data_IF_768492806690
#
_entry.id   IF_768492806690
#
_cell.length_a   1.000
_cell.length_b   1.000
_cell.length_c   1.000
_cell.angle_alpha   90.00
_cell.angle_beta   90.00
_cell.angle_gamma   90.00
#
_symmetry.space_group_name_H-M   'P 1'
#
loop_
_entity.id
_entity.type
_entity.pdbx_description
1 polymer ?
#
# COMPACT_ATOMS: atom_id res chain seq x y z
N UNK A 1 -4.79 3.75 19.58
CA UNK A 1 -4.78 3.31 18.32
C UNK A 1 -3.82 3.71 18.35
N UNK A 2 -2.77 2.09 18.08
CA UNK A 2 -1.30 2.10 17.86
C UNK A 2 -1.05 1.88 16.40
N UNK A 3 -0.19 1.72 15.31
CA UNK A 3 0.31 1.46 13.84
C UNK A 3 1.60 1.21 14.61
N UNK A 4 1.98 -0.08 14.25
CA UNK A 4 3.64 -0.42 14.66
C UNK A 4 3.62 0.14 12.70
N UNK A 5 4.85 0.34 12.72
CA UNK A 5 5.90 0.55 11.67
C UNK A 5 6.92 -0.52 12.11
N UNK A 6 7.22 -1.80 10.95
CA UNK A 6 8.08 -2.96 11.18
C UNK A 6 9.30 -2.68 11.38
N UNK A 7 9.68 -1.60 10.45
CA UNK A 7 10.96 -0.72 10.30
C UNK A 7 11.93 -0.87 8.78
N UNK A 8 12.98 -0.77 9.15
CA UNK A 8 13.77 -1.39 7.61
C UNK A 8 13.87 -2.37 7.66
N UNK A 9 14.26 -2.85 6.46
CA UNK A 9 14.32 -4.90 6.12
C UNK A 9 15.59 -4.57 5.69
N UNK A 10 15.85 -5.67 6.80
CA UNK A 10 17.39 -6.57 6.89
C UNK A 10 18.31 -6.36 5.37
N UNK A 11 19.44 -6.74 5.18
CA UNK A 11 19.92 -7.64 4.13
C UNK A 11 19.91 -9.20 3.94
N UNK A 12 18.58 -9.64 3.45
CA UNK A 12 18.41 -10.67 3.20
C UNK A 12 17.44 -11.05 1.95
N UNK A 13 18.63 -11.20 0.83
CA UNK A 13 18.10 -11.30 -0.67
C UNK A 13 18.20 -12.82 -1.15
N UNK A 14 16.96 -13.79 -0.94
CA UNK A 14 16.76 -14.81 -1.53
C UNK A 14 16.15 -14.33 -3.06
N UNK A 15 16.68 -14.92 -3.89
CA UNK A 15 16.80 -14.83 -5.19
C UNK A 15 15.56 -16.11 -5.42
N UNK A 16 14.36 -15.84 -5.43
CA UNK A 16 12.89 -16.58 -5.79
C UNK A 16 13.16 -16.86 -7.37
N UNK A 17 12.85 -18.25 -7.98
CA UNK A 17 11.95 -18.37 -8.85
C UNK A 17 11.08 -17.96 -9.77
N UNK A 18 11.41 -17.18 -10.34
CA UNK A 18 9.63 -16.73 -11.22
C UNK A 18 9.24 -17.49 -12.14
N UNK A 19 8.24 -18.12 -12.38
CA UNK A 19 7.36 -18.50 -13.22
C UNK A 19 6.74 -18.09 -14.09
N UNK A 20 6.89 -17.77 -15.66
CA UNK A 20 7.09 -17.04 -16.35
C UNK A 20 5.50 -17.39 -17.38
N UNK A 21 4.92 -18.30 -16.85
CA UNK A 21 3.41 -18.27 -16.96
C UNK A 21 2.10 -17.91 -15.76
N UNK A 22 1.32 -16.70 -16.50
CA UNK A 22 0.42 -16.44 -15.79
C UNK A 22 -0.50 -17.24 -15.08
N UNK A 23 -0.94 -17.89 -13.89
CA UNK A 23 -1.45 -18.67 -13.17
C UNK A 23 -2.87 -18.13 -13.40
N UNK A 24 -3.82 -18.33 -14.22
CA UNK A 24 -5.10 -17.88 -14.26
C UNK A 24 -5.98 -17.87 -12.54
N UNK A 25 -6.45 -17.03 -11.92
CA UNK A 25 -7.49 -17.03 -10.95
C UNK A 25 -8.63 -18.41 -11.56
N UNK A 26 -8.52 -19.11 -12.38
CA UNK A 26 -9.96 -19.58 -12.95
C UNK A 26 -9.41 -21.00 -14.05
N UNK A 27 -9.53 -21.53 -15.20
CA UNK A 27 -9.43 -22.76 -14.94
C UNK A 27 -7.97 -22.70 -15.58
N UNK A 28 -7.13 -23.74 -15.47
CA UNK A 28 -5.49 -23.53 -15.88
C UNK A 28 -5.52 -24.11 -17.30
N UNK A 29 -4.82 -23.82 -18.06
CA UNK A 29 -4.41 -24.36 -19.61
C UNK A 29 -3.43 -25.18 -19.56
N UNK A 30 -3.46 -26.10 -20.34
CA UNK A 30 -2.27 -27.32 -20.52
C UNK A 30 -0.92 -26.92 -20.99
N UNK A 31 -0.69 -25.49 -21.58
CA UNK A 31 0.46 -25.01 -22.23
C UNK A 31 1.25 -24.37 -21.78
N UNK A 32 2.25 -24.14 -21.34
CA UNK A 32 3.67 -23.59 -21.26
C UNK A 32 4.62 -24.49 -20.50
N UNK A 33 5.88 -24.53 -22.10
CA UNK A 33 7.05 -24.78 -21.75
C UNK A 33 8.22 -23.86 -21.11
N UNK A 34 8.79 -23.85 -20.48
CA UNK A 34 9.77 -23.22 -20.30
C UNK A 34 10.23 -21.26 -20.22
N UNK A 35 10.44 -20.64 -19.53
CA UNK A 35 11.91 -19.98 -19.21
C UNK A 35 12.24 -19.39 -17.75
N UNK A 36 12.80 -19.44 -16.79
CA UNK A 36 12.74 -20.04 -15.42
C UNK A 36 13.93 -18.18 -15.22
N UNK A 37 12.99 -17.06 -15.40
CA UNK A 37 13.87 -15.76 -14.84
C UNK A 37 13.91 -15.91 -13.46
N UNK A 38 15.11 -15.42 -12.59
CA UNK A 38 15.22 -14.97 -11.39
C UNK A 38 14.53 -13.50 -11.15
N UNK A 39 13.91 -13.69 -10.38
CA UNK A 39 12.97 -12.25 -9.51
C UNK A 39 13.91 -12.07 -8.05
N UNK A 40 13.48 -11.15 -7.49
CA UNK A 40 13.70 -10.43 -6.35
C UNK A 40 12.40 -10.16 -6.25
N UNK A 41 11.84 -9.93 -5.06
CA UNK A 41 10.55 -9.42 -4.51
C UNK A 41 10.74 -7.71 -4.40
N UNK A 42 11.93 -8.08 -4.11
CA UNK A 42 12.72 -6.44 -3.02
C UNK A 42 12.96 -6.01 -4.49
N UNK A 43 13.23 -6.12 -5.75
CA UNK A 43 13.48 -5.56 -6.73
C UNK A 43 12.15 -5.23 -7.18
N UNK A 44 10.98 -5.96 -7.11
CA UNK A 44 9.59 -5.60 -7.78
C UNK A 44 9.16 -4.33 -7.29
N UNK A 45 9.46 -4.71 -5.65
CA UNK A 45 8.73 -3.97 -4.87
C UNK A 45 9.66 -3.12 -4.29
N UNK A 46 10.82 -2.26 -5.00
CA UNK A 46 11.76 -1.66 -4.45
C UNK A 46 12.09 -1.22 -3.25
N UNK A 47 11.60 -2.24 -2.20
CA UNK A 47 11.96 -2.09 -0.49
C UNK A 47 12.75 -1.96 -0.04
N UNK A 48 14.32 -1.84 -0.78
CA UNK A 48 15.14 -2.05 -0.20
C UNK A 48 15.74 -0.11 -0.43
N UNK A 49 15.02 0.75 -0.62
CA UNK A 49 15.18 1.99 -0.82
C UNK A 49 14.50 2.50 1.40
N UNK A 50 15.80 3.81 0.83
CA UNK A 50 16.36 3.75 1.99
C UNK A 50 14.49 4.80 2.49
N UNK A 51 14.13 5.39 1.77
CA UNK A 51 12.77 6.14 1.84
C UNK A 51 11.68 5.25 1.93
N UNK A 52 11.51 3.52 1.87
CA UNK A 52 10.49 2.91 2.15
C UNK A 52 10.05 1.80 2.91
N UNK A 53 9.20 1.92 3.54
CA UNK A 53 8.64 1.60 4.71
C UNK A 53 7.56 0.72 4.92
N UNK A 54 7.64 -0.66 5.66
CA UNK A 54 6.46 -1.15 5.89
C UNK A 54 6.06 -1.20 6.82
N UNK A 55 4.07 -1.38 6.92
CA UNK A 55 3.21 -0.66 7.69
C UNK A 55 1.86 -2.29 7.81
N UNK A 56 2.04 -2.79 9.05
CA UNK A 56 0.25 -3.11 9.45
C UNK A 56 -0.63 -2.29 9.07
N UNK A 57 -1.48 -2.43 8.00
CA UNK A 57 -2.67 -2.11 7.85
C UNK A 57 -3.50 -3.02 9.20
N UNK A 58 -4.66 -2.04 9.52
CA UNK A 58 -5.53 -2.39 10.60
C UNK A 58 -7.01 -1.69 10.02
N UNK A 59 -8.31 -2.33 10.13
CA UNK A 59 -9.45 -1.75 9.92
C UNK A 59 -9.72 -2.12 8.19
N UNK A 60 -11.10 -2.14 7.74
CA UNK A 60 -11.32 -2.38 6.66
C UNK A 60 -12.08 -1.15 5.84
N UNK A 61 -11.39 0.01 6.09
CA UNK A 61 -12.09 1.33 5.50
C UNK A 61 -11.70 1.55 3.86
N UNK A 62 -10.23 0.71 3.59
CA UNK A 62 -9.97 0.79 2.33
C UNK A 62 -9.95 -0.58 1.42
N UNK A 63 -10.98 -1.78 1.65
CA UNK A 63 -11.54 -2.75 1.09
C UNK A 63 -11.94 -2.44 -0.33
N UNK A 64 -12.47 -1.46 -0.86
CA UNK A 64 -12.64 -1.31 -2.24
C UNK A 64 -11.48 -0.72 -3.13
N UNK A 65 -10.39 -0.62 -2.51
CA UNK A 65 -9.31 -0.42 -3.26
C UNK A 65 -8.44 -1.99 -3.09
N UNK A 66 -8.88 -2.92 -2.53
CA UNK A 66 -8.34 -4.22 -2.37
C UNK A 66 -7.06 -4.43 -1.18
N UNK A 67 -7.19 -3.10 -0.23
CA UNK A 67 -6.55 -3.30 0.78
C UNK A 67 -7.31 -3.68 2.19
N UNK A 68 -6.94 -5.06 2.74
CA UNK A 68 -7.57 -5.44 3.78
C UNK A 68 -6.71 -5.47 5.27
N UNK A 69 -7.67 -5.72 6.47
CA UNK A 69 -6.76 -5.86 7.46
C UNK A 69 -5.76 -7.32 7.71
N UNK A 70 -4.33 -6.47 8.30
CA UNK A 70 -3.66 -7.45 8.38
C UNK A 70 -2.57 -7.86 7.26
N UNK A 71 -2.66 -6.77 6.55
CA UNK A 71 -2.30 -6.49 4.59
C UNK A 71 -0.96 -5.53 5.66
N UNK A 72 0.15 -6.34 4.84
CA UNK A 72 1.48 -5.13 5.03
C UNK A 72 1.74 -4.12 3.84
N UNK A 73 1.38 -3.27 4.18
CA UNK A 73 1.73 -2.00 2.85
C UNK A 73 3.03 -1.60 3.04
N UNK A 74 3.41 -1.26 1.47
CA UNK A 74 4.68 -0.98 1.49
C UNK A 74 4.44 0.88 1.04
N UNK A 75 5.52 1.61 1.88
CA UNK A 75 5.29 2.99 1.91
C UNK A 75 6.39 3.78 1.75
N UNK A 76 6.41 4.74 0.59
CA UNK A 76 7.05 5.59 0.06
C UNK A 76 7.18 7.06 0.15
N UNK A 77 7.88 7.45 1.25
CA UNK A 77 8.23 8.84 1.54
C UNK A 77 8.55 9.58 0.43
N UNK A 78 9.18 9.45 -0.49
CA UNK A 78 10.02 9.43 -1.77
C UNK A 78 8.88 10.35 -2.51
N UNK A 79 7.76 9.64 -2.80
CA UNK A 79 6.69 9.92 -3.49
C UNK A 79 6.23 11.40 -3.01
N UNK A 80 6.44 12.42 -4.18
CA UNK A 80 5.40 13.35 -3.70
C UNK A 80 3.33 13.17 -3.86
N UNK A 81 2.60 13.08 -2.93
CA UNK A 81 0.97 12.70 -2.80
C UNK A 81 0.27 13.47 -3.50
N UNK A 82 -0.44 12.99 -4.41
CA UNK A 82 -1.13 13.80 -5.19
C UNK A 82 -2.33 13.13 -5.42
N UNK A 83 -3.14 13.58 -6.23
CA UNK A 83 -4.65 13.68 -6.37
C UNK A 83 -4.77 11.92 -7.01
N UNK A 84 -5.65 10.85 -5.82
CA UNK A 84 -6.00 9.59 -6.41
C UNK A 84 -4.96 8.57 -5.57
N UNK A 85 -3.80 9.08 -4.82
CA UNK A 85 -2.80 8.45 -4.14
C UNK A 85 -3.34 7.64 -3.21
N UNK A 86 -3.24 6.33 -2.54
CA UNK A 86 -3.40 5.93 -1.60
C UNK A 86 -2.46 6.58 -0.57
N UNK A 87 -2.34 7.30 0.80
CA UNK A 87 -1.50 7.79 1.24
C UNK A 87 -1.77 7.26 3.22
N UNK A 88 -0.81 7.10 3.36
CA UNK A 88 -0.71 7.08 4.76
C UNK A 88 -0.66 8.86 5.58
N UNK A 89 -1.81 9.22 6.19
CA UNK A 89 -1.40 10.42 6.78
C UNK A 89 -1.42 10.03 8.27
N UNK A 90 -1.31 11.35 9.06
CA UNK A 90 -1.28 11.94 10.35
C UNK A 90 -2.70 12.96 10.59
N UNK A 91 -3.92 12.50 10.56
CA UNK A 91 -4.77 13.61 11.06
C UNK A 91 -5.33 14.02 12.09
N UNK A 92 -5.08 15.21 13.05
CA UNK A 92 -4.91 15.88 14.19
C UNK A 92 -3.95 14.74 15.23
N UNK A 93 -2.78 13.94 14.47
CA UNK A 93 -2.39 13.06 15.43
C UNK A 93 -1.89 12.18 15.08
N UNK A 94 -3.48 12.04 14.85
CA UNK A 94 -4.37 10.34 14.35
C UNK A 94 -3.70 9.75 13.09
N UNK A 95 -3.03 8.69 13.23
CA UNK A 95 -2.42 7.63 11.85
C UNK A 95 -3.92 8.02 11.08
N UNK A 96 -3.92 7.45 9.77
CA UNK A 96 -5.10 7.14 8.84
C UNK A 96 -4.59 6.84 7.80
N UNK A 97 -5.03 6.07 7.44
CA UNK A 97 -4.94 5.08 5.47
C UNK A 97 -6.04 5.45 4.78
N UNK A 98 -6.03 6.60 3.82
CA UNK A 98 -6.96 7.06 2.56
C UNK A 98 -6.81 7.49 1.76
N UNK A 99 -7.28 7.27 0.17
CA UNK A 99 -6.78 8.00 -0.43
C UNK A 99 -7.27 9.25 -0.79
N UNK A 100 -6.03 10.39 -1.26
CA UNK A 100 -5.61 11.72 -1.14
C UNK A 100 -6.45 12.06 -2.34
N UNK A 101 -7.91 13.25 -1.81
CA UNK A 101 -8.45 13.78 -2.59
C UNK A 101 -8.31 15.32 -2.79
N UNK A 102 -7.96 15.75 -4.22
CA UNK A 102 -7.52 17.26 -3.72
C UNK A 102 -8.26 17.96 -5.26
N UNK A 103 -9.38 18.78 -5.06
CA UNK A 103 -10.29 19.53 -5.69
C UNK A 103 -10.20 21.11 -5.29
N UNK A 104 -9.27 21.69 -6.31
CA UNK A 104 -8.54 22.69 -5.67
C UNK A 104 -8.15 23.16 -4.81
N UNK A 105 -8.65 23.99 -3.73
CA UNK A 105 -7.63 24.30 -2.62
C UNK A 105 -8.79 22.95 -1.63
N UNK A 106 -9.54 22.36 -1.79
CA UNK A 106 -9.94 21.09 -0.96
C UNK A 106 -9.22 20.10 -0.93
N UNK A 107 -8.37 19.86 0.43
CA UNK A 107 -8.41 18.05 0.77
C UNK A 107 -9.26 17.73 1.30
N UNK A 108 -9.48 16.12 0.61
CA UNK A 108 -10.58 15.46 1.10
C UNK A 108 -9.72 13.97 1.04
N UNK A 109 -10.47 13.34 1.99
CA UNK A 109 -9.49 12.08 2.90
C UNK A 109 -10.73 10.98 2.19
N UNK A 110 -10.52 10.23 1.35
CA UNK A 110 -11.95 9.40 0.85
C UNK A 110 -11.40 7.50 1.37
N UNK A 111 -12.42 7.11 1.99
CA UNK A 111 -12.42 5.98 2.51
C UNK A 111 -13.01 4.99 1.14
N UNK A 112 -12.40 4.08 1.03
CA UNK A 112 -12.76 3.20 -0.11
C UNK A 112 -13.55 1.62 0.54
N UNK A 113 -14.66 2.57 0.78
CA UNK A 113 -15.89 1.34 1.85
C UNK A 113 -16.82 2.11 2.16
N UNK A 114 -18.05 1.68 1.78
CA UNK A 114 -19.13 2.83 1.62
C UNK A 114 -19.73 2.92 2.78
N UNK A 115 -19.54 1.86 4.07
CA UNK A 115 -19.50 2.32 5.44
C UNK A 115 -18.39 3.86 6.15
N UNK A 116 -17.83 4.15 5.52
CA UNK A 116 -16.86 5.32 5.91
C UNK A 116 -17.36 6.52 4.94
N UNK A 117 -17.59 7.64 5.62
CA UNK A 117 -17.98 8.97 5.01
C UNK A 117 -16.61 9.50 4.41
N UNK A 118 -16.53 10.16 3.54
CA UNK A 118 -15.55 11.29 3.43
C UNK A 118 -14.98 12.15 4.49
N UNK A 119 -13.33 12.23 4.47
CA UNK A 119 -13.43 13.62 5.34
C UNK A 119 -12.43 14.05 4.69
N UNK A 120 -13.30 15.71 5.08
CA UNK A 120 -13.05 17.09 4.14
C UNK A 120 -12.33 17.57 5.37
N UNK A 121 -10.58 17.91 4.82
CA UNK A 121 -9.95 18.74 5.60
C UNK A 121 -10.45 20.11 6.19
N UNK A 122 -10.60 20.53 7.48
CA UNK A 122 -11.42 21.83 7.66
C UNK A 122 -10.11 22.86 8.02
N UNK A 123 -10.94 24.17 8.49
CA UNK A 123 -10.06 25.18 8.78
C UNK A 123 -9.68 24.37 10.08
N UNK A 124 -8.49 24.26 11.07
CA UNK A 124 -8.42 24.02 12.39
C UNK A 124 -7.62 22.26 12.10
N UNK A 125 -8.02 21.32 11.10
CA UNK A 125 -7.42 20.41 11.16
C UNK A 125 -5.55 20.38 11.15
N UNK A 126 -5.02 20.00 11.48
CA UNK A 126 -3.96 19.59 11.32
C UNK A 126 -3.41 18.08 10.25
N UNK A 127 -3.52 18.37 9.05
CA UNK A 127 -2.90 17.22 7.84
C UNK A 127 -1.60 17.29 7.83
N UNK A 128 -1.18 16.06 8.11
CA UNK A 128 0.24 15.38 7.53
C UNK A 128 0.22 14.37 6.43
N UNK A 129 1.19 14.43 5.38
CA UNK A 129 1.09 13.42 4.60
C UNK A 129 2.86 12.83 4.99
N UNK A 130 2.56 11.20 5.00
CA UNK A 130 3.56 10.63 5.79
C UNK A 130 4.15 10.07 4.80
N UNK A 131 3.04 9.55 3.86
CA UNK A 131 4.13 8.57 2.61
C UNK A 131 2.87 8.03 1.72
N UNK A 132 3.20 7.10 0.48
CA UNK A 132 2.37 7.12 -0.36
C UNK A 132 2.43 5.55 -0.37
N UNK A 133 1.14 4.70 -0.55
CA UNK A 133 1.09 3.67 -0.22
C UNK A 133 1.67 3.03 -1.89
N UNK A 134 2.32 2.41 -2.00
CA UNK A 134 2.89 1.69 -3.21
C UNK A 134 2.66 0.36 -3.56
N UNK A 135 2.07 -0.45 -2.82
CA UNK A 135 1.78 -1.96 -2.72
C UNK A 135 1.20 -2.41 -1.70
N UNK A 136 0.48 -3.37 -1.27
CA UNK A 136 0.06 -4.05 -0.29
C UNK A 136 0.73 -5.93 -0.74
N UNK A 137 0.85 -6.19 0.34
CA UNK A 137 1.22 -7.59 0.50
C UNK A 137 0.37 -8.68 1.62
N UNK A 138 -0.24 -9.44 1.40
CA UNK A 138 -1.67 -10.09 2.02
C UNK A 138 -1.21 -11.93 1.95
N UNK A 139 -1.07 -12.50 3.32
CA UNK A 139 -0.68 -13.71 3.84
C UNK A 139 -2.27 -14.00 3.71
N UNK A 140 -2.60 -15.49 2.54
CA UNK A 140 -3.95 -15.89 2.96
C UNK A 140 -3.63 -17.21 3.68
N UNK A 141 -2.43 -18.19 4.16
CA UNK A 141 -2.23 -19.00 5.04
C UNK A 141 -2.55 -18.69 6.39
#
# INVERSE_FOLDING_TARGET
MSFSILGPIAEGGVILPFCSFQVPAGFPSPAADHIERHISLDEVLNIRAPHVYLITITGDSMQGAGIFEGDIGIVDRSIEPVHGHLVVAALNNEPICKRLCKRGNEVILLSENPKYPARYILEGDELSIWGVITSTVRSHV
#
